data_IF_603002279124
#
_entry.id   IF_603002279124
#
_cell.length_a   1.000
_cell.length_b   1.000
_cell.length_c   1.000
_cell.angle_alpha   90.00
_cell.angle_beta   90.00
_cell.angle_gamma   90.00
#
_symmetry.space_group_name_H-M   'P 1'
#
loop_
_entity.id
_entity.type
_entity.pdbx_description
1 polymer ?
#
# COMPACT_ATOMS: atom_id res chain seq x y z
N UNK A 1 -20.92 -0.54 -5.52
CA UNK A 1 -20.35 -1.15 -5.51
C UNK A 1 -18.96 -1.55 -5.23
N UNK A 2 -19.05 -3.00 -5.35
CA UNK A 2 -18.22 -3.24 -5.03
C UNK A 2 -16.34 -2.89 -4.94
N UNK A 3 -15.53 -3.40 -3.93
CA UNK A 3 -14.48 -2.93 -3.62
C UNK A 3 -13.49 -2.75 -4.52
N UNK A 4 -13.49 -4.20 -4.71
CA UNK A 4 -12.74 -4.47 -6.03
C UNK A 4 -13.53 -4.20 -7.21
N UNK A 5 -14.36 -3.69 -8.16
CA UNK A 5 -14.20 -2.46 -8.96
C UNK A 5 -13.74 -1.25 -8.97
N UNK A 6 -14.23 -0.89 -7.95
CA UNK A 6 -13.70 0.75 -7.59
C UNK A 6 -12.36 0.85 -7.41
N UNK A 7 -11.51 -0.16 -7.01
CA UNK A 7 -9.84 -0.12 -7.11
C UNK A 7 -9.67 -0.53 -8.41
N UNK A 8 -10.20 -1.68 -9.25
CA UNK A 8 -9.63 -2.05 -10.96
C UNK A 8 -10.39 -0.75 -11.44
N UNK A 9 -11.30 0.02 -11.30
CA UNK A 9 -11.67 1.34 -11.78
C UNK A 9 -10.58 2.65 -11.74
N UNK A 10 -10.20 2.97 -10.29
CA UNK A 10 -9.21 3.29 -9.78
C UNK A 10 -7.73 3.30 -10.43
N UNK A 11 -7.63 1.83 -10.41
CA UNK A 11 -6.55 1.67 -11.08
C UNK A 11 -5.55 2.34 -12.22
N UNK A 12 -7.12 2.25 -13.06
CA UNK A 12 -7.57 2.29 -14.72
C UNK A 12 -7.11 4.24 -14.73
N UNK A 13 -8.29 4.68 -14.16
CA UNK A 13 -8.36 6.22 -14.55
C UNK A 13 -7.45 6.70 -13.29
N UNK A 14 -6.66 6.45 -11.77
CA UNK A 14 -5.95 7.53 -11.34
C UNK A 14 -4.50 6.56 -11.53
N UNK A 15 -3.46 7.44 -12.25
CA UNK A 15 -2.01 6.95 -11.96
C UNK A 15 -1.82 7.42 -10.68
N UNK A 16 -2.25 8.20 -10.05
CA UNK A 16 -2.35 8.35 -8.62
C UNK A 16 -2.18 7.30 -7.66
N UNK A 17 -3.38 6.29 -7.70
CA UNK A 17 -3.92 5.33 -7.47
C UNK A 17 -3.18 4.45 -7.42
N UNK A 18 -2.43 4.05 -8.75
CA UNK A 18 -1.47 2.85 -9.28
C UNK A 18 -0.43 3.00 -9.09
N UNK A 19 0.36 4.38 -8.77
CA UNK A 19 1.42 4.86 -8.21
C UNK A 19 1.78 3.83 -6.31
N UNK A 20 0.60 4.40 -5.90
CA UNK A 20 0.25 3.91 -4.33
C UNK A 20 0.07 2.65 -3.79
N UNK A 21 -0.74 2.24 -4.82
CA UNK A 21 -0.98 0.56 -5.12
C UNK A 21 0.33 -0.27 -5.58
N UNK A 22 1.31 0.18 -6.57
CA UNK A 22 2.48 -0.25 -6.40
C UNK A 22 3.89 0.28 -5.46
N UNK A 23 3.76 1.08 -5.05
CA UNK A 23 4.46 1.36 -3.93
C UNK A 23 4.01 0.83 -2.68
N UNK A 24 3.16 0.45 -2.41
CA UNK A 24 2.28 -0.72 -0.94
C UNK A 24 2.91 -1.54 -1.12
N UNK A 25 2.79 -2.65 -3.10
CA UNK A 25 3.11 -3.68 -3.16
C UNK A 25 4.56 -3.64 -2.94
N UNK A 26 5.45 -2.95 -3.48
CA UNK A 26 7.11 -2.83 -3.00
C UNK A 26 7.11 -2.91 -1.31
N UNK A 27 6.27 -2.01 -0.58
CA UNK A 27 6.54 -2.21 0.84
C UNK A 27 5.97 -4.00 1.25
N UNK A 28 5.10 -4.48 1.26
CA UNK A 28 4.74 -5.77 1.03
C UNK A 28 5.78 -6.92 0.32
N UNK A 29 6.56 -6.39 -0.79
CA UNK A 29 7.90 -7.44 -0.95
C UNK A 29 8.98 -7.71 -0.18
N UNK A 30 8.91 -5.85 0.32
CA UNK A 30 9.76 -5.95 1.31
C UNK A 30 9.89 -6.29 2.60
N UNK A 31 8.78 -6.24 3.14
CA UNK A 31 8.39 -6.71 3.98
C UNK A 31 8.81 -8.07 4.54
N UNK A 32 8.16 -8.87 3.26
CA UNK A 32 8.15 -10.39 3.03
C UNK A 32 9.74 -10.83 3.10
N UNK A 33 10.06 -10.17 2.06
CA UNK A 33 11.97 -10.28 2.46
C UNK A 33 12.26 -10.30 3.89
N UNK A 34 12.20 -9.47 4.73
CA UNK A 34 12.66 -9.06 6.16
C UNK A 34 12.06 -10.56 6.87
N UNK A 35 10.92 -10.42 6.87
CA UNK A 35 10.04 -11.62 7.73
C UNK A 35 10.09 -12.93 7.22
N UNK A 36 10.88 -13.05 5.73
CA UNK A 36 11.46 -14.53 5.52
C UNK A 36 13.05 -15.09 6.10
N UNK A 37 13.43 -14.26 6.83
CA UNK A 37 14.63 -13.59 7.94
C UNK A 37 14.84 -14.10 9.52
N UNK A 38 15.19 -15.48 9.26
CA UNK A 38 14.99 -16.05 10.95
C UNK A 38 15.46 -15.37 12.11
N UNK A 39 16.30 -14.25 11.35
CA UNK A 39 16.96 -13.40 12.73
C UNK A 39 17.20 -12.38 11.72
N UNK A 40 16.58 -11.20 12.44
CA UNK A 40 16.51 -9.70 12.12
C UNK A 40 17.92 -8.65 12.75
N UNK A 41 18.22 -8.15 11.90
CA UNK A 41 19.15 -7.04 12.96
C UNK A 41 18.29 -6.09 13.06
N UNK A 42 19.25 -5.23 14.32
CA UNK A 42 18.42 -3.94 14.67
C UNK A 42 18.09 -3.22 13.55
N UNK A 43 18.77 -3.13 12.60
CA UNK A 43 18.21 -2.42 11.66
C UNK A 43 17.43 -2.56 10.47
N UNK A 44 16.83 -3.95 10.00
CA UNK A 44 15.78 -4.71 9.54
C UNK A 44 14.37 -4.57 10.25
N UNK A 45 15.01 -4.13 11.80
CA UNK A 45 13.82 -4.77 12.77
C UNK A 45 13.14 -2.76 12.73
N UNK A 46 14.03 -1.90 12.22
CA UNK A 46 13.70 -0.84 12.51
C UNK A 46 13.34 -0.51 10.97
N UNK A 47 13.83 -0.88 9.87
CA UNK A 47 13.10 -0.94 8.61
C UNK A 47 11.52 -1.74 8.34
N UNK A 48 11.70 -2.56 8.82
CA UNK A 48 10.25 -3.33 9.30
C UNK A 48 9.38 -2.22 9.59
N UNK A 49 9.94 -1.92 10.73
CA UNK A 49 8.99 -0.52 11.21
C UNK A 49 8.57 0.07 10.20
N UNK A 50 9.34 0.73 9.61
CA UNK A 50 9.31 2.01 8.75
C UNK A 50 8.32 1.58 7.56
N UNK A 51 8.47 0.53 7.64
CA UNK A 51 7.84 -0.27 6.03
C UNK A 51 6.62 -0.46 6.69
N UNK A 52 6.10 -1.13 7.75
CA UNK A 52 4.68 -1.16 8.38
C UNK A 52 4.36 0.41 8.42
N UNK A 53 4.80 1.05 8.74
CA UNK A 53 4.27 2.52 8.61
C UNK A 53 4.09 3.37 7.31
N UNK A 54 4.89 2.92 6.31
CA UNK A 54 4.73 3.37 4.71
C UNK A 54 3.94 2.76 4.36
N UNK A 55 3.36 1.40 4.20
CA UNK A 55 2.62 0.42 3.82
C UNK A 55 1.07 1.21 4.61
N UNK A 56 1.19 0.77 5.85
CA UNK A 56 -0.22 1.91 6.89
C UNK A 56 -0.90 2.93 5.85
N UNK A 57 0.31 4.33 5.41
CA UNK A 57 0.44 4.85 5.01
C UNK A 57 -0.12 4.96 3.96
N UNK A 58 -0.08 4.24 2.87
CA UNK A 58 0.00 3.83 1.58
C UNK A 58 -1.89 3.12 1.49
N UNK A 59 -2.06 2.81 1.93
CA UNK A 59 -3.23 1.97 2.29
C UNK A 59 -4.47 3.25 2.36
N UNK A 60 -4.12 4.11 3.77
CA UNK A 60 -4.70 5.41 3.61
C UNK A 60 -4.86 6.11 2.96
N UNK A 61 -3.88 6.30 2.14
CA UNK A 61 -3.85 7.37 0.54
C UNK A 61 -4.66 6.71 -0.69
N UNK A 62 -5.04 5.23 -0.11
CA UNK A 62 -5.50 4.08 -1.43
C UNK A 62 -6.72 4.53 -1.01
N UNK A 63 -7.61 4.35 0.52
CA UNK A 63 -9.08 4.88 1.26
C UNK A 63 -9.35 6.37 0.55
N UNK A 64 -8.49 7.18 0.86
CA UNK A 64 -8.62 8.47 0.68
C UNK A 64 -9.48 8.53 -0.48
N UNK A 65 -8.60 8.28 -1.71
CA UNK A 65 -8.89 8.34 -3.10
C UNK A 65 -9.90 7.45 -3.25
N UNK A 66 -10.17 6.15 -3.16
CA UNK A 66 -11.71 5.56 -3.27
C UNK A 66 -12.60 6.51 -2.29
N UNK A 67 -12.54 6.90 -1.50
CA UNK A 67 -13.50 7.40 -0.73
C UNK A 67 -13.99 9.17 -1.45
N UNK A 68 -13.16 9.73 -2.00
CA UNK A 68 -13.10 10.80 -2.90
C UNK A 68 -13.82 10.52 -4.04
N UNK A 69 -13.91 9.87 -4.76
CA UNK A 69 -14.00 9.31 -5.50
C UNK A 69 -15.15 8.83 -5.59
N UNK A 70 -15.68 7.72 -4.60
CA UNK A 70 -17.43 7.37 -4.07
C UNK A 70 -17.71 8.77 -3.91
N UNK A 71 -17.26 10.08 -3.35
CA UNK A 71 -18.13 10.98 -3.15
C UNK A 71 -18.49 12.46 -4.37
N UNK A 72 -17.28 11.64 -5.31
CA UNK A 72 -17.28 12.66 -6.75
C UNK A 72 -18.33 12.15 -7.27
N UNK A 73 -19.11 10.78 -7.49
CA UNK A 73 -19.76 10.29 -8.32
C UNK A 73 -21.35 9.76 -7.81
#
# INVERSE_FOLDING_TARGET
MDEQELKALLLRESAEFRRTHDDHQACEKALDTIRGKSYLTPAEADEERELKKKKLALKDRMYRLMSEYARTR
#
